data_IF_399844798680
#
_entry.id   IF_399844798680
#
_cell.length_a   1.000
_cell.length_b   1.000
_cell.length_c   1.000
_cell.angle_alpha   90.00
_cell.angle_beta   90.00
_cell.angle_gamma   90.00
#
_symmetry.space_group_name_H-M   'P 1'
#
loop_
_entity.id
_entity.type
_entity.pdbx_description
1 polymer ?
#
# COMPACT_ATOMS: atom_id res chain seq x y z
N UNK A 1 -9.80 -3.92 -3.50
CA UNK A 1 -10.82 -3.83 -4.82
C UNK A 1 -10.53 -3.78 -5.89
N UNK A 2 -9.54 -2.80 -5.95
CA UNK A 2 -9.16 -2.80 -7.54
C UNK A 2 -8.01 -3.45 -8.14
N UNK A 3 -7.65 -4.49 -7.40
CA UNK A 3 -6.90 -5.89 -7.74
C UNK A 3 -7.99 -6.66 -7.95
N UNK A 4 -8.04 -7.38 -8.90
CA UNK A 4 -8.72 -8.61 -9.52
C UNK A 4 -7.73 -10.16 -9.09
N UNK A 5 -7.81 -10.99 -8.97
CA UNK A 5 -6.84 -12.36 -8.79
C UNK A 5 -6.71 -13.28 -7.57
N UNK A 6 -6.88 -14.29 -7.76
CA UNK A 6 -6.29 -15.19 -6.20
C UNK A 6 -4.93 -14.84 -5.44
N UNK A 7 -5.26 -14.98 -4.24
CA UNK A 7 -4.35 -14.93 -3.32
C UNK A 7 -2.85 -15.92 -3.82
N UNK A 8 -1.92 -15.67 -4.45
CA UNK A 8 -0.96 -16.59 -4.62
C UNK A 8 -0.23 -16.11 -3.55
N UNK A 9 0.02 -17.74 -3.20
CA UNK A 9 1.18 -17.94 -1.38
C UNK A 9 2.45 -18.88 -2.41
N UNK A 10 2.19 -18.93 -3.45
CA UNK A 10 3.70 -19.63 -3.71
C UNK A 10 4.50 -18.70 -3.83
N UNK A 11 6.02 -19.05 -3.52
CA UNK A 11 7.32 -19.31 -3.47
C UNK A 11 7.69 -17.90 -4.88
N UNK A 12 8.30 -16.87 -4.68
CA UNK A 12 8.52 -16.37 -5.79
C UNK A 12 9.48 -16.94 -7.00
N UNK A 13 9.40 -16.68 -8.39
CA UNK A 13 10.46 -17.32 -8.90
C UNK A 13 11.58 -16.63 -8.98
N UNK A 14 13.23 -17.19 -8.69
CA UNK A 14 14.40 -16.37 -9.47
C UNK A 14 13.76 -14.94 -10.36
N UNK A 15 13.59 -15.49 -11.37
CA UNK A 15 12.95 -14.42 -12.22
C UNK A 15 12.18 -12.75 -12.03
N UNK A 16 11.16 -12.99 -11.16
CA UNK A 16 10.40 -12.67 -10.31
C UNK A 16 10.93 -11.71 -9.00
N UNK A 17 12.11 -12.44 -8.65
CA UNK A 17 12.87 -11.84 -7.37
C UNK A 17 13.46 -10.55 -8.27
N UNK A 18 14.27 -11.32 -9.30
CA UNK A 18 15.56 -10.27 -10.07
C UNK A 18 14.62 -9.32 -10.97
N UNK A 19 13.11 -9.57 -11.65
CA UNK A 19 12.40 -8.10 -11.60
C UNK A 19 12.39 -7.17 -10.80
N UNK A 20 12.12 -7.53 -9.33
CA UNK A 20 11.51 -6.88 -7.97
C UNK A 20 12.89 -6.01 -7.94
N UNK A 21 14.27 -6.83 -8.20
CA UNK A 21 15.37 -5.72 -8.02
C UNK A 21 15.81 -4.93 -8.60
N UNK A 22 15.34 -5.46 -10.26
CA UNK A 22 15.58 -4.27 -11.58
C UNK A 22 14.92 -3.71 -11.08
N UNK A 23 13.53 -3.58 -10.68
CA UNK A 23 12.39 -2.32 -10.72
C UNK A 23 12.78 -1.21 -9.50
N UNK A 24 13.27 -1.98 -8.41
CA UNK A 24 14.13 -1.26 -7.20
C UNK A 24 14.88 -0.36 -7.36
N UNK A 25 16.27 -0.95 -8.38
CA UNK A 25 17.26 0.19 -8.33
C UNK A 25 16.82 0.80 -9.46
N UNK A 26 16.38 1.34 -10.58
CA UNK A 26 15.65 1.81 -11.17
C UNK A 26 14.82 2.71 -10.88
N UNK A 27 13.59 2.65 -9.77
CA UNK A 27 13.33 3.38 -9.21
C UNK A 27 14.06 4.45 -8.37
N UNK A 28 15.17 4.33 -7.69
CA UNK A 28 16.22 4.85 -7.11
C UNK A 28 16.71 5.82 -8.05
N UNK A 29 16.96 5.34 -9.58
CA UNK A 29 18.32 5.81 -10.18
C UNK A 29 17.05 7.21 -10.83
N UNK A 30 15.70 6.63 -11.00
CA UNK A 30 14.89 7.96 -11.44
C UNK A 30 14.61 8.89 -10.48
N UNK A 31 14.86 8.80 -8.99
CA UNK A 31 14.29 9.52 -7.97
C UNK A 31 15.30 10.64 -7.86
N UNK A 32 16.75 9.64 -8.12
CA UNK A 32 17.97 10.38 -8.02
C UNK A 32 18.15 11.74 -8.69
N UNK A 33 17.59 11.53 -10.00
CA UNK A 33 17.28 12.08 -11.48
C UNK A 33 16.70 13.55 -11.43
N UNK A 34 16.10 13.84 -10.53
CA UNK A 34 15.06 14.74 -10.04
C UNK A 34 15.35 16.00 -9.32
N UNK A 35 14.93 16.91 -9.56
CA UNK A 35 14.86 18.29 -8.84
C UNK A 35 14.99 18.05 -7.53
N UNK A 36 15.53 19.68 -6.84
CA UNK A 36 15.47 19.93 -5.39
C UNK A 36 13.74 20.00 -4.85
N UNK A 37 13.10 19.93 -5.71
CA UNK A 37 11.46 20.19 -5.53
C UNK A 37 11.04 18.31 -5.47
N UNK A 38 11.85 17.43 -5.56
CA UNK A 38 11.31 16.20 -5.46
C UNK A 38 11.73 15.06 -4.19
N UNK A 39 10.66 15.51 -3.49
CA UNK A 39 10.60 14.51 -2.32
C UNK A 39 10.31 12.97 -2.30
N UNK A 40 11.44 12.11 -2.37
CA UNK A 40 11.62 10.75 -2.46
C UNK A 40 10.51 10.13 -1.35
N UNK A 41 10.16 8.59 -1.55
CA UNK A 41 9.86 8.07 -0.51
C UNK A 41 9.09 8.46 0.45
N UNK A 42 7.49 9.62 0.32
CA UNK A 42 6.72 10.26 1.21
C UNK A 42 6.50 9.29 1.82
N UNK A 43 6.08 9.07 3.23
CA UNK A 43 5.34 8.36 3.87
C UNK A 43 3.76 8.82 3.92
N UNK A 44 2.52 8.32 4.12
CA UNK A 44 1.29 9.23 3.99
C UNK A 44 0.33 8.15 4.43
N UNK A 45 -0.62 8.36 5.26
CA UNK A 45 -1.20 7.72 6.13
C UNK A 45 -2.82 8.68 6.08
N UNK A 46 -4.07 7.92 6.18
CA UNK A 46 -5.22 8.63 6.55
C UNK A 46 -6.36 7.07 7.53
N UNK A 47 -6.89 7.82 8.06
CA UNK A 47 -7.79 6.93 9.18
C UNK A 47 -9.11 7.46 8.88
N UNK A 48 -10.15 6.15 8.22
CA UNK A 48 -11.27 6.40 8.27
C UNK A 48 -11.98 5.64 9.34
N UNK A 49 -12.63 6.64 10.11
CA UNK A 49 -13.37 6.41 11.25
C UNK A 49 -14.98 5.85 11.20
N UNK A 50 -15.23 4.77 11.75
CA UNK A 50 -16.57 3.59 11.91
C UNK A 50 -16.75 3.79 13.58
N UNK A 51 -18.14 3.41 13.14
CA UNK A 51 -18.88 3.56 15.09
C UNK A 51 -18.00 2.11 15.40
N UNK A 52 -17.51 0.92 15.24
CA UNK A 52 -16.94 -0.15 15.97
C UNK A 52 -15.62 -0.18 15.35
N UNK A 53 -14.99 0.40 14.89
CA UNK A 53 -13.29 0.03 14.31
C UNK A 53 -13.07 1.31 13.00
N UNK A 54 -11.96 1.32 12.62
CA UNK A 54 -11.33 2.26 12.17
C UNK A 54 -10.18 1.39 11.52
N UNK A 55 -10.81 2.45 9.67
CA UNK A 55 -9.86 1.64 8.89
C UNK A 55 -8.55 2.83 8.57
N UNK A 56 -6.89 2.43 8.60
CA UNK A 56 -6.00 2.74 8.64
C UNK A 56 -5.46 2.52 6.46
N UNK A 57 -5.26 3.46 6.15
CA UNK A 57 -4.92 3.46 4.90
C UNK A 57 -3.46 3.99 4.61
N UNK A 58 -2.42 3.50 4.53
CA UNK A 58 -1.39 4.10 4.62
C UNK A 58 -0.32 3.30 3.86
N UNK A 59 0.71 4.13 2.81
CA UNK A 59 1.32 3.66 2.16
C UNK A 59 2.58 4.91 1.94
N UNK A 60 3.86 4.95 0.96
CA UNK A 60 4.44 5.50 0.67
C UNK A 60 4.45 6.15 -0.65
N UNK A 61 4.47 7.36 -1.06
CA UNK A 61 4.61 7.93 -2.53
C UNK A 61 5.90 7.36 -2.84
N UNK A 62 5.88 7.23 -4.27
CA UNK A 62 7.13 7.31 -4.77
C UNK A 62 8.24 8.19 -4.88
N UNK A 63 7.53 9.82 -5.14
CA UNK A 63 7.69 11.03 -4.95
C UNK A 63 6.48 12.12 -4.78
N UNK A 64 6.85 13.09 -4.49
CA UNK A 64 6.45 14.62 -4.09
C UNK A 64 6.79 15.33 -5.09
N UNK A 65 6.67 16.16 -5.69
CA UNK A 65 6.82 17.60 -6.06
C UNK A 65 6.19 18.39 -5.74
N UNK A 66 6.96 19.11 -5.27
CA UNK A 66 6.67 20.77 -4.53
C UNK A 66 7.07 22.19 -5.22
N UNK A 67 6.15 22.71 -6.68
CA UNK A 67 6.77 23.75 -7.16
C UNK A 67 5.84 24.71 -6.81
N UNK A 68 6.91 25.73 -7.00
CA UNK A 68 5.88 27.17 -7.27
C UNK A 68 4.45 26.81 -8.08
N UNK A 69 4.56 26.09 -9.16
CA UNK A 69 3.36 25.80 -10.25
C UNK A 69 2.31 24.88 -9.89
N UNK A 70 2.45 24.41 -8.17
CA UNK A 70 1.59 23.10 -7.75
C UNK A 70 2.42 22.03 -7.13
N UNK A 71 1.61 20.92 -7.00
CA UNK A 71 1.68 19.53 -6.18
C UNK A 71 1.76 18.77 -7.24
N UNK A 72 2.68 18.05 -7.47
CA UNK A 72 2.69 16.60 -8.27
C UNK A 72 2.97 15.14 -6.99
N UNK A 73 1.62 14.07 -7.26
CA UNK A 73 2.05 12.97 -6.78
C UNK A 73 2.72 12.23 -8.33
N UNK A 74 3.85 11.56 -7.98
CA UNK A 74 4.58 11.06 -8.91
C UNK A 74 4.94 9.60 -8.43
N UNK A 75 3.96 8.64 -8.92
CA UNK A 75 3.91 7.18 -8.74
C UNK A 75 5.10 6.58 -9.98
N UNK A 76 5.89 5.45 -9.60
CA UNK A 76 7.12 5.05 -10.53
C UNK A 76 6.60 3.67 -10.42
N UNK A 77 6.44 3.27 -12.07
CA UNK A 77 6.31 2.11 -12.16
C UNK A 77 7.28 1.27 -13.22
N UNK A 78 8.32 0.56 -12.92
CA UNK A 78 8.97 -0.38 -13.96
C UNK A 78 8.36 -1.80 -14.40
N UNK A 79 8.10 -1.80 -15.50
CA UNK A 79 7.43 -2.47 -16.58
C UNK A 79 8.57 -3.13 -17.91
N UNK A 80 7.66 -4.33 -18.39
CA UNK A 80 8.62 -4.74 -19.73
C UNK A 80 7.35 -4.32 -20.73
N UNK A 81 6.51 -3.87 -20.94
CA UNK A 81 5.44 -3.78 -21.96
C UNK A 81 6.13 -2.17 -22.27
N UNK A 82 5.76 -2.15 -23.79
CA UNK A 82 6.10 -1.02 -24.71
C UNK A 82 5.26 0.08 -24.00
N UNK A 83 6.20 0.93 -23.36
CA UNK A 83 5.31 2.05 -22.82
C UNK A 83 4.80 3.24 -23.60
N UNK A 84 5.01 2.94 -25.10
CA UNK A 84 5.22 3.91 -26.17
C UNK A 84 3.76 4.19 -26.72
N UNK A 85 2.83 2.22 -26.47
CA UNK A 85 1.68 2.41 -26.59
C UNK A 85 0.84 2.56 -25.61
N UNK A 86 1.01 3.12 -24.03
CA UNK A 86 -0.27 3.59 -23.08
C UNK A 86 -0.23 5.26 -23.46
N UNK A 87 -1.47 5.03 -24.00
CA UNK A 87 -2.43 6.36 -23.91
C UNK A 87 -2.92 6.94 -22.40
N UNK A 88 -3.03 6.03 -21.90
CA UNK A 88 -3.67 6.60 -20.65
C UNK A 88 -3.17 5.36 -19.36
N UNK A 89 -2.94 5.98 -18.31
CA UNK A 89 -2.07 4.57 -16.92
C UNK A 89 -2.81 3.73 -16.92
N UNK A 90 -2.32 2.66 -16.24
CA UNK A 90 -3.05 1.34 -15.54
C UNK A 90 -4.03 1.50 -14.66
N UNK A 91 -5.25 1.35 -14.66
CA UNK A 91 -6.48 2.18 -13.40
C UNK A 91 -5.51 1.09 -12.65
N UNK A 92 -4.89 0.64 -12.26
CA UNK A 92 -4.18 -0.21 -10.47
C UNK A 92 -3.20 1.09 -10.46
N UNK A 93 -2.46 1.75 -11.46
CA UNK A 93 -1.33 2.76 -11.02
C UNK A 93 -1.72 3.82 -10.70
N UNK A 94 -3.00 4.16 -11.53
CA UNK A 94 -3.96 4.95 -11.08
C UNK A 94 -4.32 5.53 -10.00
N UNK A 95 -5.09 4.21 -9.46
CA UNK A 95 -5.42 4.46 -8.15
C UNK A 95 -4.82 4.58 -6.93
N UNK A 96 -3.31 3.79 -7.07
CA UNK A 96 -2.34 4.10 -6.43
C UNK A 96 -1.98 5.61 -5.81
N UNK A 97 -1.53 6.58 -7.12
CA UNK A 97 -1.65 7.77 -6.94
C UNK A 97 -2.71 8.36 -6.82
N UNK A 98 -3.84 8.29 -6.99
CA UNK A 98 -5.26 8.76 -6.44
C UNK A 98 -5.29 8.39 -5.11
N UNK A 99 -5.25 7.58 -4.65
CA UNK A 99 -4.64 7.50 -2.77
C UNK A 99 -4.05 8.23 -2.24
N UNK A 100 -2.63 8.28 -2.86
CA UNK A 100 -1.62 9.33 -2.27
C UNK A 100 -1.84 10.79 -2.39
N UNK A 101 -2.62 11.32 -3.88
CA UNK A 101 -3.00 12.77 -3.67
C UNK A 101 -4.25 12.80 -3.00
N UNK A 102 -5.32 11.76 -2.56
CA UNK A 102 -6.24 12.00 -1.72
C UNK A 102 -5.75 12.84 -0.40
N UNK A 103 -4.49 11.51 0.04
CA UNK A 103 -3.99 11.65 1.35
C UNK A 103 -3.44 12.94 1.53
N UNK A 104 -2.23 12.89 0.55
CA UNK A 104 -2.09 14.79 0.45
C UNK A 104 -2.66 15.59 0.82
N UNK A 105 -3.56 15.44 -0.10
CA UNK A 105 -4.50 16.69 -0.01
C UNK A 105 -5.39 17.01 1.33
N UNK A 106 -5.79 15.97 2.27
CA UNK A 106 -6.35 15.88 3.34
C UNK A 106 -5.70 16.09 4.46
N UNK A 107 -3.65 16.19 4.26
CA UNK A 107 -2.78 16.90 5.20
C UNK A 107 -3.20 18.23 4.98
N UNK A 108 -2.82 19.31 3.96
CA UNK A 108 -3.32 20.54 3.61
C UNK A 108 -4.19 20.71 2.87
N UNK A 109 -4.82 21.36 3.57
CA UNK A 109 -6.22 21.48 3.15
C UNK A 109 -5.92 23.39 2.35
N UNK A 110 -4.88 23.60 1.94
CA UNK A 110 -5.00 24.85 1.16
C UNK A 110 -4.83 24.22 -0.30
N UNK A 111 -4.51 23.40 -0.70
CA UNK A 111 -4.16 22.32 -1.43
C UNK A 111 -5.63 22.09 -2.17
N UNK A 112 -6.17 22.91 -3.24
CA UNK A 112 -7.69 22.86 -4.22
C UNK A 112 -6.96 21.81 -5.19
N UNK A 113 -6.10 21.45 -6.03
CA UNK A 113 -5.77 20.79 -6.87
C UNK A 113 -4.50 20.25 -7.14
N UNK A 114 -4.43 18.94 -7.43
CA UNK A 114 -2.83 17.93 -7.51
C UNK A 114 -3.03 17.46 -9.20
N UNK A 115 -1.41 17.55 -9.27
CA UNK A 115 -1.43 16.78 -10.64
C UNK A 115 -0.91 15.31 -10.53
N UNK A 116 -1.67 14.38 -10.77
CA UNK A 116 -1.48 12.63 -10.84
C UNK A 116 -0.22 12.46 -12.02
N UNK A 117 0.94 11.96 -11.63
CA UNK A 117 1.92 11.13 -12.66
C UNK A 117 2.64 10.20 -12.10
N UNK A 118 2.09 9.33 -13.55
CA UNK A 118 2.66 7.72 -13.60
C UNK A 118 3.77 8.26 -14.24
N UNK A 119 4.78 7.66 -13.50
CA UNK A 119 6.53 7.66 -14.41
C UNK A 119 6.28 6.19 -14.98
N UNK A 120 6.46 6.01 -15.59
CA UNK A 120 6.53 4.25 -16.39
C UNK A 120 8.25 4.22 -16.84
N UNK A 121 8.52 2.96 -17.03
CA UNK A 121 9.91 2.52 -17.07
C UNK A 121 10.01 1.74 -17.80
N UNK A 122 10.25 1.49 -19.27
CA UNK A 122 10.77 0.14 -19.68
C UNK A 122 12.08 -0.36 -19.27
N UNK A 123 12.47 -1.55 -18.53
CA UNK A 123 12.93 -2.40 -17.42
C UNK A 123 13.89 -3.03 -18.78
N UNK A 124 13.93 -2.83 -19.70
CA UNK A 124 14.81 -3.33 -21.33
C UNK A 124 15.59 -2.01 -21.90
N UNK A 125 14.52 -1.28 -21.95
CA UNK A 125 15.00 -0.02 -22.64
C UNK A 125 15.02 1.16 -22.07
N UNK A 126 15.53 1.38 -20.41
CA UNK A 126 15.35 2.25 -19.49
C UNK A 126 14.40 3.42 -20.49
N UNK A 127 13.90 3.38 -21.10
CA UNK A 127 12.83 4.82 -22.25
C UNK A 127 12.16 5.07 -20.75
N UNK A 128 11.61 6.16 -20.27
CA UNK A 128 10.72 6.97 -19.27
C UNK A 128 9.47 7.76 -20.49
N UNK A 129 8.34 7.20 -19.73
CA UNK A 129 7.41 8.28 -20.41
C UNK A 129 6.45 8.36 -19.49
N UNK A 130 5.85 9.48 -18.91
CA UNK A 130 4.93 10.35 -18.25
C UNK A 130 3.47 10.63 -18.36
N UNK A 131 2.42 10.01 -17.73
CA UNK A 131 1.54 10.41 -18.02
C UNK A 131 1.12 10.92 -16.89
N UNK A 132 0.59 12.01 -17.23
CA UNK A 132 -0.37 13.08 -16.35
C UNK A 132 -1.89 13.57 -16.42
N UNK A 133 -2.41 13.67 -15.15
CA UNK A 133 -3.93 14.29 -15.14
C UNK A 133 -3.72 15.06 -13.99
N UNK A 134 -4.79 16.09 -13.77
CA UNK A 134 -4.93 16.95 -13.05
C UNK A 134 -6.15 16.68 -12.17
N UNK A 135 -6.25 16.36 -10.70
CA UNK A 135 -7.04 15.97 -9.96
C UNK A 135 -7.56 17.46 -8.91
N UNK A 136 -9.25 18.05 -8.93
CA UNK A 136 -9.06 18.64 -7.96
C UNK A 136 -9.30 18.40 -6.45
N UNK A 137 -9.47 18.93 -5.53
CA UNK A 137 -9.56 18.05 -4.26
C UNK A 137 -11.57 17.12 -4.44
N UNK A 138 -12.36 17.91 -4.37
CA UNK A 138 -13.62 17.64 -4.72
C UNK A 138 -13.76 15.98 -5.21
N UNK A 139 -13.34 15.88 -6.43
CA UNK A 139 -12.70 14.98 -7.29
C UNK A 139 -12.13 13.66 -6.70
N UNK A 140 -10.83 14.28 -5.78
CA UNK A 140 -10.09 13.02 -5.07
C UNK A 140 -11.05 12.89 -3.91
N UNK A 141 -11.77 13.40 -3.36
CA UNK A 141 -12.68 13.07 -2.08
C UNK A 141 -14.02 11.91 -2.66
N UNK A 142 -14.64 12.72 -3.74
CA UNK A 142 -15.59 11.35 -4.26
C UNK A 142 -14.84 10.20 -4.25
N UNK A 143 -14.04 10.33 -5.79
CA UNK A 143 -13.50 9.02 -5.88
C UNK A 143 -12.73 8.00 -4.64
N UNK A 144 -12.28 8.99 -3.54
CA UNK A 144 -11.99 8.18 -2.48
C UNK A 144 -12.54 7.67 -1.57
N UNK A 145 -14.04 8.14 -1.47
CA UNK A 145 -15.22 7.83 -0.89
C UNK A 145 -15.66 6.19 -1.31
N UNK A 146 -15.88 6.82 -2.90
CA UNK A 146 -16.35 5.46 -3.25
C UNK A 146 -15.84 3.99 -2.92
N UNK A 147 -14.10 4.69 -3.39
CA UNK A 147 -13.36 3.43 -3.20
C UNK A 147 -13.59 2.60 -2.12
N UNK A 148 -13.59 3.17 -0.46
CA UNK A 148 -13.96 3.17 0.93
C UNK A 148 -15.25 2.47 1.14
N UNK A 149 -16.46 2.84 0.38
CA UNK A 149 -17.65 2.45 0.48
C UNK A 149 -17.65 1.10 -0.09
N UNK A 150 -16.71 0.90 -1.58
CA UNK A 150 -17.05 -0.97 -1.72
C UNK A 150 -15.97 -1.36 -1.13
N UNK A 151 -15.46 -1.32 0.00
CA UNK A 151 -14.25 -2.03 0.69
C UNK A 151 -14.97 -1.94 2.73
N UNK A 152 -15.49 -0.82 2.39
CA UNK A 152 -16.25 -1.23 3.91
C UNK A 152 -17.29 -2.49 4.26
N UNK A 153 -17.94 -3.44 3.01
CA UNK A 153 -18.57 -4.68 3.12
C UNK A 153 -17.51 -6.15 3.83
N UNK A 154 -16.42 -5.37 3.65
CA UNK A 154 -14.98 -6.58 3.97
C UNK A 154 -14.77 -6.03 4.61
N UNK A 155 -14.19 -4.66 4.71
CA UNK A 155 -13.74 -4.70 6.67
C UNK A 155 -14.68 -4.65 7.59
N UNK A 156 -15.87 -4.72 7.37
CA UNK A 156 -17.34 -5.00 8.53
C UNK A 156 -16.87 -6.26 8.49
N UNK A 157 -16.98 -7.44 7.45
CA UNK A 157 -16.75 -8.44 7.77
C UNK A 157 -15.88 -9.13 8.64
N UNK A 158 -14.65 -8.79 7.88
CA UNK A 158 -13.26 -9.27 8.77
C UNK A 158 -13.53 -8.69 10.31
N UNK A 159 -14.40 -7.47 10.37
CA UNK A 159 -14.29 -6.92 11.95
C UNK A 159 -15.08 -8.15 12.79
N UNK A 160 -16.89 -8.37 12.53
CA UNK A 160 -17.40 -9.12 12.57
C UNK A 160 -16.50 -10.87 13.05
N UNK A 161 -16.18 -11.20 11.64
CA UNK A 161 -15.36 -12.60 11.83
C UNK A 161 -14.63 -12.74 12.74
N UNK A 162 -13.51 -11.83 12.79
CA UNK A 162 -12.09 -11.41 14.04
C UNK A 162 -13.12 -11.87 15.50
N UNK A 163 -14.42 -11.17 16.08
CA UNK A 163 -14.94 -10.96 17.07
C UNK A 163 -15.34 -12.06 17.47
N UNK A 164 -16.13 -12.91 16.52
CA UNK A 164 -16.28 -14.33 16.37
C UNK A 164 -15.76 -15.08 17.00
N UNK A 165 -14.27 -15.55 16.18
CA UNK A 165 -13.21 -15.86 16.14
C UNK A 165 -12.73 -16.04 17.52
N UNK A 166 -12.95 -14.80 18.48
CA UNK A 166 -12.07 -14.34 19.35
C UNK A 166 -12.87 -15.10 20.12
N UNK A 167 -14.37 -14.85 20.28
CA UNK A 167 -15.27 -15.25 21.13
C UNK A 167 -15.14 -17.13 21.19
N UNK A 168 -14.89 -17.52 20.23
CA UNK A 168 -15.00 -19.11 19.87
C UNK A 168 -13.85 -19.46 20.63
N UNK A 169 -12.73 -19.10 20.39
CA UNK A 169 -11.03 -19.04 21.25
C UNK A 169 -11.55 -19.07 22.35
N UNK A 170 -11.77 -18.23 23.30
CA UNK A 170 -11.53 -18.39 24.83
C UNK A 170 -12.45 -19.79 25.57
N UNK A 171 -13.03 -20.37 24.71
CA UNK A 171 -14.16 -21.42 24.89
C UNK A 171 -13.39 -23.04 24.76
N UNK A 172 -12.40 -22.48 23.66
CA UNK A 172 -11.53 -23.77 23.52
C UNK A 172 -10.73 -23.83 23.78
N UNK A 173 -10.75 -25.76 24.73
CA UNK A 173 -9.38 -26.35 25.68
C UNK A 173 -8.89 -26.72 24.72
N UNK A 174 -7.70 -27.30 25.18
CA UNK A 174 -6.64 -28.41 25.01
C UNK A 174 -7.53 -29.39 24.72
N UNK A 175 -7.58 -30.38 24.22
CA UNK A 175 -8.12 -31.47 24.02
C UNK A 175 -7.15 -32.72 24.19
N UNK A 176 -5.64 -32.40 24.17
CA UNK A 176 -4.74 -33.10 24.94
C UNK A 176 -4.02 -33.23 26.23
N UNK A 177 -3.47 -33.97 27.07
CA UNK A 177 -2.51 -33.44 27.50
C UNK A 177 -1.21 -33.29 27.34
N UNK A 178 -1.35 -32.13 28.20
CA UNK A 178 0.76 -31.52 27.55
C UNK A 178 1.69 -32.22 27.94
N UNK A 179 2.67 -32.49 26.90
CA UNK A 179 3.60 -32.95 27.31
C UNK A 179 4.62 -31.94 27.85
N UNK A 180 5.58 -32.60 28.46
CA UNK A 180 6.57 -32.27 29.55
C UNK A 180 7.48 -30.64 28.22
N UNK A 181 7.38 -29.61 28.71
CA UNK A 181 8.02 -28.48 28.33
C UNK A 181 7.07 -27.42 27.66
N UNK A 182 6.13 -28.18 27.01
CA UNK A 182 4.71 -27.69 25.96
C UNK A 182 4.04 -26.04 26.59
N UNK A 183 3.88 -26.81 28.35
CA UNK A 183 2.53 -25.49 28.34
C UNK A 183 4.08 -24.53 28.65
N UNK A 184 4.98 -24.41 28.94
CA UNK A 184 5.88 -23.54 29.59
C UNK A 184 6.56 -22.78 27.95
N UNK A 185 6.61 -23.73 26.83
CA UNK A 185 6.47 -23.56 25.60
C UNK A 185 6.18 -22.15 25.28
N UNK A 186 4.72 -22.65 25.22
CA UNK A 186 3.29 -21.41 25.07
C UNK A 186 3.31 -20.80 25.67
N UNK A 187 2.99 -20.66 26.64
CA UNK A 187 3.28 -19.44 27.85
C UNK A 187 4.78 -18.56 27.36
N UNK A 188 5.72 -18.98 26.89
CA UNK A 188 7.12 -18.44 26.90
C UNK A 188 6.43 -17.60 24.88
N UNK A 189 6.01 -18.33 24.71
CA UNK A 189 5.16 -17.47 23.01
C UNK A 189 4.42 -16.60 23.18
N UNK A 190 3.60 -16.76 24.09
CA UNK A 190 2.33 -15.66 24.52
C UNK A 190 2.81 -14.58 25.19
N UNK A 191 3.66 -14.31 25.83
CA UNK A 191 4.67 -13.46 26.48
C UNK A 191 5.41 -12.70 25.78
N UNK A 192 5.98 -13.46 24.90
CA UNK A 192 6.88 -12.67 23.96
C UNK A 192 6.02 -12.11 22.68
N UNK A 193 5.47 -12.68 22.38
CA UNK A 193 4.13 -11.91 21.55
C UNK A 193 3.73 -10.45 22.42
N UNK A 194 3.38 -10.65 22.93
CA UNK A 194 2.25 -9.81 24.14
C UNK A 194 3.21 -8.59 24.55
N UNK A 195 4.63 -8.86 24.58
CA UNK A 195 5.52 -7.88 24.48
C UNK A 195 6.51 -7.56 23.53
N UNK A 196 6.39 -8.23 22.56
CA UNK A 196 6.74 -7.74 21.33
C UNK A 196 8.38 -7.60 21.22
N UNK A 197 8.67 -8.79 22.08
CA UNK A 197 10.05 -9.34 21.68
C UNK A 197 10.18 -10.74 21.21
N UNK A 198 11.58 -11.08 20.67
CA UNK A 198 11.95 -12.23 20.17
C UNK A 198 12.00 -13.30 21.51
N UNK A 199 12.04 -14.32 21.09
CA UNK A 199 11.83 -15.62 21.47
C UNK A 199 12.67 -16.99 20.82
N UNK A 200 13.78 -16.95 21.37
CA UNK A 200 14.47 -18.22 21.36
C UNK A 200 14.41 -19.42 21.77
N UNK A 201 14.33 -20.58 20.97
CA UNK A 201 13.52 -21.45 21.17
C UNK A 201 14.30 -22.87 20.80
N UNK A 202 15.21 -23.55 21.97
CA UNK A 202 16.58 -24.55 22.30
C UNK A 202 15.77 -25.75 22.05
#
# INVERSE_FOLDING_TARGET
>A
VMRSGDIDNRRTSAAEKDAMQAGSRMHRKIQKRQGADYHAEVPMKHTVEQEDYRILVEGRADGVIEAVSGVTIDEIKCVYLDIHQLEEPLTLHLAQALCYAYMYCADHENINSITIQITYCNLETEEIRRLKQDKTREELETWFQGLIHEYLKWAEYLYRHTLRRDESLRELEFPYKYRAGQKELAVSVYRALARKRNLFIQ
#
